data_IF_147144550727
#
_entry.id   IF_147144550727
#
_cell.length_a   1.000
_cell.length_b   1.000
_cell.length_c   1.000
_cell.angle_alpha   90.00
_cell.angle_beta   90.00
_cell.angle_gamma   90.00
#
_symmetry.space_group_name_H-M   'P 1'
#
loop_
_entity.id
_entity.type
_entity.pdbx_description
1 polymer ?
#
# COMPACT_ATOMS: atom_id res chain seq x y z
N UNK A 1 -13.33 -2.69 19.35
CA UNK A 1 -13.75 -2.70 18.22
C UNK A 1 -14.45 -1.09 17.53
N UNK A 2 -13.56 -0.51 16.61
CA UNK A 2 -14.12 0.89 16.12
C UNK A 2 -14.60 0.17 15.35
N UNK A 3 -15.98 0.31 14.62
CA UNK A 3 -16.56 0.04 13.21
C UNK A 3 -16.04 0.95 11.87
N UNK A 4 -15.32 1.49 12.34
CA UNK A 4 -14.82 2.67 11.13
C UNK A 4 -13.75 2.64 11.02
N UNK A 5 -13.09 1.62 11.42
CA UNK A 5 -11.23 0.94 10.95
C UNK A 5 -11.71 -0.43 10.26
N UNK A 6 -11.44 0.29 8.95
CA UNK A 6 -11.50 -1.18 7.78
C UNK A 6 -10.61 -1.72 7.48
N UNK A 7 -9.22 -0.56 7.98
CA UNK A 7 -7.31 -1.50 7.42
C UNK A 7 -6.77 -0.28 8.21
N UNK A 8 -5.58 -0.26 8.08
CA UNK A 8 -4.75 0.82 8.80
C UNK A 8 -3.64 0.54 7.72
N UNK A 9 -3.61 1.57 6.94
CA UNK A 9 -2.05 2.15 6.07
C UNK A 9 -0.72 1.60 7.16
N UNK A 10 0.72 0.55 6.38
CA UNK A 10 1.18 0.49 6.80
C UNK A 10 2.66 1.21 6.23
N UNK A 11 3.22 1.66 6.87
CA UNK A 11 4.78 2.13 6.67
C UNK A 11 5.60 0.97 6.84
N UNK A 12 6.22 0.50 5.91
CA UNK A 12 7.51 -0.50 5.95
C UNK A 12 8.71 0.32 6.92
N UNK A 13 9.10 1.06 7.62
CA UNK A 13 10.03 1.14 8.12
C UNK A 13 11.22 1.01 8.15
N UNK A 14 10.66 -0.47 9.01
CA UNK A 14 11.70 -1.96 9.15
C UNK A 14 12.49 -2.05 8.00
N UNK A 15 11.76 -2.68 6.62
CA UNK A 15 12.22 -3.02 5.77
C UNK A 15 12.73 -1.96 5.19
N UNK A 16 12.32 -0.87 5.34
CA UNK A 16 12.89 0.80 4.35
C UNK A 16 14.16 0.84 5.29
N UNK A 17 14.80 1.06 6.72
CA UNK A 17 16.23 0.68 7.32
C UNK A 17 16.77 -0.49 6.67
N UNK A 18 16.22 -2.03 7.10
CA UNK A 18 16.85 -2.90 6.27
C UNK A 18 17.50 -2.81 4.89
N UNK A 19 17.07 -2.03 4.07
CA UNK A 19 16.99 -1.70 2.49
C UNK A 19 18.55 -0.99 2.53
N UNK A 20 18.48 -0.06 3.46
CA UNK A 20 18.72 1.08 3.46
C UNK A 20 20.70 0.92 4.56
N UNK A 21 20.72 -0.30 5.05
CA UNK A 21 21.90 -1.20 5.82
C UNK A 21 22.41 -1.72 4.91
N UNK A 22 21.51 -2.53 3.80
CA UNK A 22 21.77 -3.53 2.92
C UNK A 22 22.57 -2.52 1.84
N UNK A 23 22.24 -1.89 1.17
CA UNK A 23 23.26 -0.43 0.38
C UNK A 23 24.27 0.14 0.67
N UNK A 24 24.42 -0.39 2.12
CA UNK A 24 25.44 0.31 2.77
C UNK A 24 26.55 -0.57 2.67
N UNK A 25 26.28 -1.57 3.05
CA UNK A 25 27.50 -2.81 3.32
C UNK A 25 27.55 -3.26 2.38
N UNK A 26 26.78 -3.27 1.00
CA UNK A 26 27.32 -3.93 -0.34
C UNK A 26 28.51 -2.36 -0.78
N UNK A 27 28.33 -1.30 -0.43
CA UNK A 27 28.98 -0.57 -1.08
C UNK A 27 28.16 -0.02 -2.62
N UNK A 28 26.71 0.52 -2.00
CA UNK A 28 25.80 0.84 -3.39
C UNK A 28 25.41 2.08 -2.66
N UNK A 29 25.25 1.89 -1.80
CA UNK A 29 24.30 3.63 -1.21
C UNK A 29 25.19 5.11 -1.66
N UNK A 30 24.34 5.30 -2.12
CA UNK A 30 24.28 6.94 -2.22
C UNK A 30 23.66 8.39 -1.89
N UNK A 31 23.64 9.24 -1.98
CA UNK A 31 22.71 9.83 -1.32
C UNK A 31 21.59 10.90 -2.32
N UNK A 32 21.22 10.00 -3.64
CA UNK A 32 19.87 9.91 -4.79
C UNK A 32 18.55 10.13 -3.82
N UNK A 33 17.61 10.98 -4.00
CA UNK A 33 16.61 10.42 -3.45
C UNK A 33 16.09 9.32 -4.33
N UNK A 34 15.24 8.44 -3.43
CA UNK A 34 14.73 6.87 -3.91
C UNK A 34 13.57 6.99 -3.47
N UNK A 35 12.57 6.17 -4.57
CA UNK A 35 11.00 5.97 -4.26
C UNK A 35 11.11 4.51 -3.84
N UNK A 36 10.21 4.10 -2.72
CA UNK A 36 10.42 2.94 -2.60
C UNK A 36 8.42 3.23 -2.26
N UNK A 37 7.70 1.36 -2.67
CA UNK A 37 6.20 1.34 -2.66
C UNK A 37 6.11 -0.24 -2.24
N UNK A 38 4.89 -0.74 -3.01
CA UNK A 38 4.36 -1.74 -2.08
C UNK A 38 5.33 -3.00 -2.65
N UNK A 39 6.39 -2.51 -3.65
CA UNK A 39 7.01 -3.91 -4.59
C UNK A 39 8.24 -3.97 -3.48
N UNK A 40 8.75 -2.27 -2.67
CA UNK A 40 9.37 -2.68 -1.70
C UNK A 40 9.55 -3.12 -0.10
N UNK A 41 7.82 -3.59 -0.29
CA UNK A 41 6.98 -3.70 1.32
C UNK A 41 7.23 -2.44 2.46
N UNK A 42 7.78 -1.16 1.70
CA UNK A 42 8.01 -0.13 2.07
C UNK A 42 6.81 1.05 2.62
N UNK A 43 5.55 0.23 1.52
CA UNK A 43 3.90 0.93 1.59
C UNK A 43 3.09 -0.16 1.93
N UNK A 44 2.21 -0.42 2.22
CA UNK A 44 1.23 -1.36 2.20
C UNK A 44 -0.31 -1.15 3.00
N UNK A 45 -1.24 -2.10 3.44
CA UNK A 45 -2.11 -1.82 4.35
C UNK A 45 -2.49 -3.05 4.79
N UNK A 46 -3.41 -3.10 5.85
CA UNK A 46 -3.48 -4.83 6.60
C UNK A 46 -4.44 -5.29 5.57
N UNK A 47 -4.79 -6.72 5.48
CA UNK A 47 -5.06 -7.41 5.01
C UNK A 47 -5.41 -7.31 3.41
N UNK A 48 -4.80 -6.23 2.78
CA UNK A 48 -3.93 -5.56 1.48
C UNK A 48 -2.80 -6.40 1.48
N UNK A 49 -2.07 -5.12 1.49
CA UNK A 49 -0.08 -6.33 1.04
C UNK A 49 0.39 -7.26 2.27
N UNK A 50 -0.29 -7.50 3.72
CA UNK A 50 -0.36 -7.95 4.81
C UNK A 50 -1.53 -8.58 5.35
N UNK A 51 -1.23 -9.88 6.10
CA UNK A 51 -2.58 -10.07 6.68
C UNK A 51 -2.26 -10.17 8.38
N UNK A 52 -2.91 -9.91 9.02
CA UNK A 52 -2.97 -9.80 10.37
C UNK A 52 -3.33 -10.97 11.11
N UNK A 53 -2.06 -11.28 12.86
CA UNK A 53 -1.89 -12.21 13.11
C UNK A 53 -2.85 -11.47 14.83
N UNK A 54 -3.16 -10.25 14.91
CA UNK A 54 -3.55 -9.51 15.52
C UNK A 54 -5.10 -9.41 15.95
N UNK A 55 -5.52 -8.26 14.58
CA UNK A 55 -6.51 -8.08 14.11
C UNK A 55 -7.39 -9.04 13.70
N UNK A 56 -8.88 -9.57 13.65
CA UNK A 56 -9.94 -10.09 12.57
C UNK A 56 -9.89 -9.26 11.36
N UNK A 57 -10.30 -9.79 10.21
CA UNK A 57 -10.20 -8.57 9.33
C UNK A 57 -12.36 -8.72 9.31
N UNK A 58 -12.44 -6.94 8.68
CA UNK A 58 -13.31 -6.45 9.65
C UNK A 58 -14.69 -6.63 8.44
N UNK A 59 -15.91 -6.91 8.73
CA UNK A 59 -17.33 -7.54 8.40
C UNK A 59 -17.39 -6.82 6.94
N UNK A 60 -16.61 -5.09 6.97
CA UNK A 60 -16.69 -4.64 5.51
C UNK A 60 -16.10 -4.98 4.39
N UNK A 61 -15.02 -5.94 4.93
CA UNK A 61 -14.55 -6.53 3.93
C UNK A 61 -14.95 -8.25 3.09
N UNK A 62 -15.71 -8.02 2.51
CA UNK A 62 -15.88 -9.55 1.92
C UNK A 62 -14.99 -9.95 1.36
N UNK A 63 -15.03 -11.37 1.19
CA UNK A 63 -14.10 -12.07 0.63
C UNK A 63 -13.87 -11.89 -0.79
N UNK A 64 -15.23 -10.92 -1.48
CA UNK A 64 -15.00 -10.68 -2.96
C UNK A 64 -14.27 -9.69 -3.26
N UNK A 65 -14.05 -8.92 -2.21
CA UNK A 65 -13.54 -7.38 -1.79
C UNK A 65 -12.40 -7.22 -2.06
N UNK A 66 -11.77 -8.90 -1.14
CA UNK A 66 -10.35 -8.86 -1.07
C UNK A 66 -9.62 -9.47 -2.15
N UNK A 67 -10.58 -10.31 -2.82
CA UNK A 67 -9.94 -10.70 -4.11
C UNK A 67 -9.13 -9.68 -5.12
N UNK A 68 -10.32 -8.68 -5.35
CA UNK A 68 -9.95 -7.16 -6.05
C UNK A 68 -8.84 -6.32 -5.32
N UNK A 69 -9.36 -6.38 -3.92
CA UNK A 69 -8.13 -5.71 -3.35
C UNK A 69 -6.56 -5.86 -3.65
N UNK A 70 -6.61 -7.23 -3.49
CA UNK A 70 -5.56 -8.47 -3.77
C UNK A 70 -4.72 -8.35 -4.93
N UNK A 71 -5.71 -8.65 -6.03
CA UNK A 71 -5.46 -8.21 -7.69
C UNK A 71 -4.85 -6.52 -7.62
N UNK A 72 -5.79 -5.64 -6.89
CA UNK A 72 -5.21 -3.86 -7.37
C UNK A 72 -3.40 -4.17 -6.90
N UNK A 73 -3.28 -4.70 -5.35
CA UNK A 73 -2.02 -4.87 -5.22
C UNK A 73 -1.04 -5.32 -6.02
N UNK A 74 -1.16 -6.20 -6.89
CA UNK A 74 -0.19 -7.47 -7.71
C UNK A 74 -0.19 -5.52 -9.23
N UNK A 75 -0.99 -5.59 -9.22
CA UNK A 75 -1.20 -4.33 -10.66
C UNK A 75 -0.53 -3.29 -10.44
N UNK A 76 -0.53 -2.87 -8.87
CA UNK A 76 0.41 -1.90 -8.65
C UNK A 76 1.73 -2.17 -8.57
N UNK A 77 2.45 -3.14 -7.77
CA UNK A 77 3.84 -3.91 -7.69
C UNK A 77 4.03 -3.91 -9.32
N UNK A 78 3.26 -4.41 -10.27
CA UNK A 78 3.90 -4.77 -11.38
C UNK A 78 3.95 -3.61 -12.68
N UNK A 79 3.23 -2.49 -11.81
CA UNK A 79 3.18 -1.05 -12.86
C UNK A 79 2.14 -0.71 -13.79
N UNK A 80 1.72 -2.28 -13.70
CA UNK A 80 0.27 -2.07 -14.19
C UNK A 80 -0.64 -0.65 -13.87
N UNK A 81 -0.76 -0.67 -12.66
CA UNK A 81 -1.54 0.89 -12.14
C UNK A 81 -0.44 1.40 -11.37
N UNK A 82 -0.23 2.50 -11.94
CA UNK A 82 0.52 3.56 -11.58
C UNK A 82 -0.08 4.73 -11.22
N UNK A 83 -0.28 4.70 -9.75
CA UNK A 83 -0.36 5.75 -8.58
C UNK A 83 0.20 7.11 -8.81
N UNK A 84 1.07 7.40 -9.12
CA UNK A 84 1.42 8.71 -9.95
C UNK A 84 1.03 9.58 -10.84
N UNK A 85 0.38 8.42 -11.46
CA UNK A 85 -0.78 9.31 -12.57
C UNK A 85 -1.77 9.45 -12.25
N UNK A 86 -1.98 10.14 -11.38
CA UNK A 86 -3.87 10.93 -10.93
C UNK A 86 -4.23 11.32 -11.88
N UNK A 87 -5.60 10.74 -12.31
CA UNK A 87 -6.33 11.80 -12.95
C UNK A 87 -6.80 12.67 -12.74
N UNK A 88 -7.07 14.24 -13.73
CA UNK A 88 -7.38 15.52 -13.15
C UNK A 88 -8.88 15.30 -12.60
N UNK A 89 -8.93 16.17 -11.21
CA UNK A 89 -10.47 16.17 -10.79
C UNK A 89 -11.32 16.77 -11.54
N UNK A 90 -12.06 16.08 -12.07
CA UNK A 90 -12.90 16.95 -12.79
C UNK A 90 -14.08 16.67 -11.40
N UNK A 91 -14.58 18.15 -11.50
CA UNK A 91 -15.26 18.85 -10.72
C UNK A 91 -17.13 18.19 -10.37
N UNK A 92 -17.11 17.00 -9.80
CA UNK A 92 -18.76 16.54 -10.54
C UNK A 92 -19.58 17.20 -9.44
N UNK A 93 -20.24 17.74 -10.13
CA UNK A 93 -21.50 18.41 -9.39
C UNK A 93 -22.60 17.08 -9.30
N UNK A 94 -22.06 16.52 -7.90
CA UNK A 94 -23.08 15.58 -7.19
C UNK A 94 -24.55 16.32 -7.15
N UNK A 95 -25.68 15.88 -7.81
CA UNK A 95 -26.67 16.82 -7.47
C UNK A 95 -27.12 16.06 -5.88
N UNK A 96 -27.54 16.93 -4.94
CA UNK A 96 -27.92 16.68 -3.99
C UNK A 96 -29.05 16.30 -4.38
N UNK A 97 -29.55 14.87 -3.83
CA UNK A 97 -30.69 14.13 -3.62
C UNK A 97 -31.08 13.89 -2.08
#
# INVERSE_FOLDING_TARGET
DNPYIVTCQLKGAGESIAYLIDLYMEGKWNSDNETLGVADGAIGAIWATRDSEITTRPAQLSDADMVIIKQAVEDIKSGKINMRDMPEEVAGIIPLI
#
